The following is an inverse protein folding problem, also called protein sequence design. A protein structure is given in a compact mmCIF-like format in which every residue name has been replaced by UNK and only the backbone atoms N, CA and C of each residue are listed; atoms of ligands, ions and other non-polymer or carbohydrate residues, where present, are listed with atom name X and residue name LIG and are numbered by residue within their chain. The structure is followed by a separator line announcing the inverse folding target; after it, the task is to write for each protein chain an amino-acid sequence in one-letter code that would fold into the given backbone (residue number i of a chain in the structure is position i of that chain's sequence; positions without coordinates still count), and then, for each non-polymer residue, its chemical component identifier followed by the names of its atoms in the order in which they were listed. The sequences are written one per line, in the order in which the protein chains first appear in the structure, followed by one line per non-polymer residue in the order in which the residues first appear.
data_IF_861240575976
#
_entry.id   IF_861240575976
#
_cell.length_a   1.000
_cell.length_b   1.000
_cell.length_c   1.000
_cell.angle_alpha   90.00
_cell.angle_beta   90.00
_cell.angle_gamma   90.00
#
_symmetry.space_group_name_H-M   'P 1'
#
loop_
_entity.id
_entity.type
_entity.pdbx_description
1 polymer ?
#
# COMPACT_ATOMS: atom_id res chain seq x y z
N UNK A 1 -16.45 0.89 5.60
CA UNK A 1 -16.48 2.59 6.21
C UNK A 1 -15.15 3.30 5.75
N UNK A 2 -13.77 2.31 5.50
CA UNK A 2 -12.81 2.71 5.95
C UNK A 2 -12.12 3.45 4.57
N UNK A 3 -12.62 3.38 3.37
CA UNK A 3 -11.92 3.93 1.83
C UNK A 3 -12.54 5.16 2.28
N UNK A 4 -13.80 5.85 2.29
CA UNK A 4 -14.77 7.01 2.49
C UNK A 4 -13.97 8.09 3.23
N UNK A 5 -13.31 7.51 4.29
CA UNK A 5 -13.19 8.79 5.28
C UNK A 5 -11.52 8.91 4.93
N UNK A 6 -11.00 8.59 4.01
CA UNK A 6 -9.75 9.40 3.49
C UNK A 6 -9.92 10.15 2.21
N UNK A 7 -9.67 11.34 2.78
CA UNK A 7 -9.73 12.87 1.34
C UNK A 7 -9.40 12.03 -0.21
N UNK A 8 -8.45 10.77 -0.29
CA UNK A 8 -7.95 10.22 -1.48
C UNK A 8 -8.61 9.72 -2.25
N UNK A 9 -9.30 9.04 -1.34
CA UNK A 9 -11.01 8.25 -2.04
C UNK A 9 -12.49 8.90 -2.33
N UNK A 10 -12.34 9.89 -1.80
CA UNK A 10 -13.58 10.64 -1.81
C UNK A 10 -14.31 11.11 -3.27
N UNK A 11 -13.14 10.90 -4.52
CA UNK A 11 -13.84 11.20 -5.61
C UNK A 11 -13.66 10.44 -6.47
N UNK A 12 -13.44 9.00 -6.14
CA UNK A 12 -13.21 7.80 -6.86
C UNK A 12 -14.95 7.16 -7.66
N UNK A 13 -14.68 6.64 -8.33
CA UNK A 13 -15.93 5.67 -8.85
C UNK A 13 -15.93 4.75 -8.66
N UNK A 14 -17.31 4.07 -8.77
CA UNK A 14 -17.09 2.76 -8.48
C UNK A 14 -16.19 1.80 -8.93
N UNK A 15 -15.76 1.95 -9.87
CA UNK A 15 -15.15 1.30 -11.71
C UNK A 15 -13.55 1.46 -10.66
N UNK A 16 -13.56 2.09 -10.38
CA UNK A 16 -11.94 2.98 -9.51
C UNK A 16 -11.96 1.72 -8.18
N UNK A 17 -12.90 1.31 -7.46
CA UNK A 17 -12.82 0.49 -6.70
C UNK A 17 -12.74 -0.80 -6.69
N UNK A 18 -12.88 -1.52 -8.12
CA UNK A 18 -12.88 -2.75 -8.66
C UNK A 18 -10.94 -2.59 -8.67
N UNK A 19 -10.48 -2.30 -9.17
CA UNK A 19 -9.00 -1.99 -9.80
C UNK A 19 -8.26 -1.68 -8.65
N UNK A 20 -8.60 -0.93 -7.16
CA UNK A 20 -7.92 -0.53 -6.19
C UNK A 20 -8.10 -1.91 -5.40
N UNK A 21 -9.22 -2.83 -5.08
CA UNK A 21 -9.72 -3.51 -4.16
C UNK A 21 -9.75 -5.13 -4.73
N UNK A 22 -10.22 -5.36 -5.74
CA UNK A 22 -10.48 -6.30 -6.26
C UNK A 22 -9.57 -7.08 -6.54
N UNK A 23 -8.54 -6.43 -7.69
CA UNK A 23 -7.20 -7.25 -8.12
C UNK A 23 -6.09 -7.26 -7.60
N UNK A 24 -6.37 -6.51 -5.81
CA UNK A 24 -5.35 -6.57 -5.00
C UNK A 24 -5.91 -7.93 -3.98
N UNK A 25 -6.92 -8.24 -3.77
CA UNK A 25 -7.58 -8.99 -3.02
C UNK A 25 -7.50 -10.60 -3.46
N UNK A 26 -7.51 -10.40 -4.84
CA UNK A 26 -7.97 -11.74 -5.61
C UNK A 26 -6.46 -12.60 -5.91
N UNK A 27 -4.98 -11.71 -5.55
CA UNK A 27 -3.89 -11.75 -5.41
C UNK A 27 -2.94 -11.73 -4.03
N UNK A 28 -3.52 -12.22 -3.11
CA UNK A 28 -3.07 -11.69 -1.94
C UNK A 28 -2.23 -10.27 -2.06
N UNK A 29 -2.56 -9.76 -2.28
CA UNK A 29 -1.81 -8.12 -2.27
C UNK A 29 -2.84 -7.59 -1.24
N UNK A 30 -3.12 -8.00 -0.48
CA UNK A 30 -3.86 -6.72 0.59
C UNK A 30 -3.43 -8.09 1.65
N UNK A 31 -2.38 -6.39 2.94
CA UNK A 31 -2.71 -7.06 4.04
C UNK A 31 -3.04 -6.34 5.22
N UNK A 32 -3.45 -7.04 6.11
CA UNK A 32 -4.71 -6.70 7.19
C UNK A 32 -4.08 -6.68 8.49
N UNK A 33 -4.35 -5.23 9.52
CA UNK A 33 -4.03 -5.23 10.76
C UNK A 33 -5.50 -5.01 11.33
N UNK A 34 -5.81 -6.18 12.54
CA UNK A 34 -6.94 -6.43 13.45
C UNK A 34 -6.19 -5.46 14.62
N UNK A 35 -7.64 -4.90 15.44
CA UNK A 35 -7.72 -4.84 16.44
C UNK A 35 -6.96 -5.24 17.40
N UNK A 36 -6.04 -5.05 18.75
CA UNK A 36 -5.68 -5.55 19.62
C UNK A 36 -6.27 -6.10 21.08
N UNK A 37 -7.67 -5.10 20.55
CA UNK A 37 -8.51 -5.53 22.34
C UNK A 37 -9.20 -7.25 21.86
N UNK A 38 -9.26 -7.74 23.22
CA UNK A 38 -10.12 -9.10 23.01
C UNK A 38 -11.51 -8.99 22.72
N UNK A 39 -12.37 -8.03 22.83
CA UNK A 39 -13.67 -7.92 22.10
C UNK A 39 -13.96 -7.27 20.90
N UNK A 40 -12.82 -6.75 20.45
CA UNK A 40 -12.65 -6.17 19.21
C UNK A 40 -11.79 -7.33 18.28
N UNK A 41 -11.39 -8.25 18.36
CA UNK A 41 -9.94 -8.53 18.11
C UNK A 41 -10.42 -9.01 16.38
N UNK A 42 -11.67 -9.11 15.74
CA UNK A 42 -11.67 -9.17 14.39
C UNK A 42 -12.34 -8.47 13.79
N UNK A 43 -12.23 -7.22 14.65
CA UNK A 43 -12.69 -5.98 13.61
C UNK A 43 -10.70 -5.72 12.77
N UNK A 44 -11.09 -4.90 11.80
CA UNK A 44 -10.00 -4.85 10.85
C UNK A 44 -9.84 -3.48 10.97
N UNK A 45 -8.43 -3.37 12.02
CA UNK A 45 -8.24 -1.52 11.91
C UNK A 45 -7.48 -0.63 10.57
N UNK A 46 -6.84 -1.28 10.02
CA UNK A 46 -6.60 -1.10 8.81
C UNK A 46 -5.90 -1.96 7.75
N UNK A 47 -5.41 -1.49 6.95
CA UNK A 47 -4.84 -2.22 5.81
C UNK A 47 -3.99 -1.69 4.76
N UNK A 48 -3.19 -2.61 4.46
CA UNK A 48 -1.80 -2.57 3.17
C UNK A 48 -2.59 -2.96 1.93
N UNK A 49 -2.23 -2.17 1.05
CA UNK A 49 -2.36 -2.46 -0.48
C UNK A 49 -0.96 -2.22 -0.91
N UNK A 50 -0.40 -3.76 -1.87
CA UNK A 50 1.32 -3.67 -2.02
C UNK A 50 1.00 -4.69 -3.59
N UNK A 51 2.67 -4.24 -3.94
CA UNK A 51 2.32 -5.48 -5.59
C UNK A 51 4.17 -5.81 -5.13
N UNK A 52 3.66 -7.14 -5.96
CA UNK A 52 5.51 -7.71 -6.39
C UNK A 52 6.02 -7.28 -7.58
N UNK A 53 7.06 -6.31 -8.08
CA UNK A 53 6.67 -6.08 -9.71
C UNK A 53 7.92 -6.12 -10.13
N UNK A 54 8.05 -6.61 -11.49
CA UNK A 54 9.18 -6.57 -12.13
C UNK A 54 9.78 -5.19 -12.43
N UNK A 55 10.96 -5.31 -12.77
CA UNK A 55 11.76 -3.62 -13.23
C UNK A 55 11.52 -2.70 -13.80
N UNK A 56 10.33 -3.47 -15.09
CA UNK A 56 9.58 -2.67 -15.91
C UNK A 56 8.61 -2.47 -15.40
N UNK A 57 7.63 -2.77 -14.50
CA UNK A 57 6.57 -2.23 -13.92
C UNK A 57 6.98 -0.82 -12.85
N UNK A 58 8.27 -1.55 -11.85
CA UNK A 58 8.48 -0.38 -11.45
C UNK A 58 8.55 1.05 -11.87
N UNK A 59 9.34 1.00 -13.27
CA UNK A 59 9.37 1.93 -13.87
C UNK A 59 8.37 2.91 -14.34
N UNK A 60 7.27 2.48 -14.70
CA UNK A 60 5.83 2.38 -15.38
C UNK A 60 5.54 3.36 -13.87
N UNK A 61 5.35 2.68 -12.40
CA UNK A 61 5.09 2.74 -11.41
C UNK A 61 5.65 4.60 -10.74
N UNK A 62 6.80 4.81 -10.93
CA UNK A 62 7.66 5.84 -10.85
C UNK A 62 7.17 6.97 -12.10
N UNK A 63 6.80 6.75 -13.13
CA UNK A 63 6.37 7.60 -13.93
C UNK A 63 5.20 8.12 -13.64
N UNK A 64 4.05 6.95 -13.52
CA UNK A 64 2.65 7.75 -13.10
C UNK A 64 2.53 8.28 -11.87
N UNK A 65 3.58 8.07 -10.79
CA UNK A 65 3.73 9.21 -9.82
C UNK A 65 4.57 10.76 -9.79
N UNK A 66 5.60 10.78 -10.53
CA UNK A 66 5.68 11.71 -11.76
C UNK A 66 4.95 12.88 -12.14
N UNK A 67 3.73 11.94 -12.75
CA UNK A 67 2.85 12.87 -12.90
C UNK A 67 1.76 13.09 -12.47
N UNK A 68 1.60 12.74 -11.08
CA UNK A 68 0.82 12.80 -10.17
C UNK A 68 -0.88 11.96 -10.30
N UNK A 69 -0.70 10.74 -11.09
CA UNK A 69 -1.70 10.02 -11.13
C UNK A 69 -1.84 9.17 -9.98
N UNK A 70 -3.15 9.36 -9.20
CA UNK A 70 -4.00 8.29 -8.38
C UNK A 70 -5.16 7.85 -8.62
N UNK A 71 -5.34 6.76 -8.28
CA UNK A 71 -4.68 5.80 -7.96
C UNK A 71 -3.72 5.18 -9.10
N UNK A 72 -2.99 4.81 -8.82
CA UNK A 72 -1.68 3.88 -9.49
C UNK A 72 -2.47 2.56 -9.86
N UNK A 73 -2.05 2.42 -11.74
CA UNK A 73 -2.82 1.47 -12.68
C UNK A 73 -2.47 0.22 -13.03
N UNK A 74 -2.36 -0.72 -12.45
CA UNK A 74 -1.38 -1.71 -12.52
C UNK A 74 -2.64 -2.88 -13.06
N UNK A 75 -1.99 -3.38 -14.73
CA UNK A 75 -2.32 -4.67 -15.55
C UNK A 75 -2.64 -5.95 -14.42
N UNK A 76 -3.47 -6.89 -14.44
CA UNK A 76 -3.55 -7.76 -13.68
C UNK A 76 -2.24 -8.75 -13.54
N UNK A 77 -1.45 -8.88 -14.72
CA UNK A 77 -0.09 -9.43 -14.45
C UNK A 77 0.69 -8.51 -13.82
N UNK A 78 0.75 -7.83 -13.26
CA UNK A 78 1.87 -6.42 -13.08
C UNK A 78 2.04 -6.62 -11.75
N UNK A 79 0.82 -6.92 -10.79
CA UNK A 79 0.47 -6.98 -9.31
C UNK A 79 1.80 -8.04 -8.78
N UNK A 80 1.55 -9.02 -9.54
CA UNK A 80 3.05 -9.87 -8.83
C UNK A 80 4.14 -10.23 -10.01
N UNK A 81 4.61 -9.68 -10.73
CA UNK A 81 5.45 -9.26 -12.26
C UNK A 81 6.72 -9.56 -11.49
N UNK A 82 7.40 -9.28 -10.20
CA UNK A 82 8.91 -9.43 -10.16
C UNK A 82 9.03 -9.28 -8.41
N UNK A 83 10.64 -9.15 -8.30
CA UNK A 83 10.72 -8.88 -6.55
C UNK A 83 10.52 -7.75 -6.48
N UNK A 84 10.10 -6.62 -7.26
CA UNK A 84 10.39 -5.02 -6.31
C UNK A 84 9.05 -5.17 -5.34
N UNK A 85 9.23 -5.07 -4.01
CA UNK A 85 8.28 -5.17 -3.27
C UNK A 85 7.80 -3.50 -2.97
N UNK A 86 6.11 -3.57 -4.05
CA UNK A 86 6.21 -1.84 -3.65
C UNK A 86 4.22 -1.20 -2.88
N UNK A 87 4.65 -1.05 -1.51
CA UNK A 87 3.71 -0.52 -0.85
C UNK A 87 2.72 0.85 -1.51
N UNK A 88 1.48 0.51 -1.68
CA UNK A 88 0.75 1.68 -2.94
C UNK A 88 0.05 2.27 -1.98
N UNK A 89 -0.45 1.61 -0.90
CA UNK A 89 -1.56 2.11 -0.16
C UNK A 89 -1.47 1.86 1.49
N UNK A 90 -2.28 2.65 2.35
CA UNK A 90 -2.03 2.01 3.42
C UNK A 90 -3.37 2.59 3.94
N UNK A 91 -4.95 2.14 4.00
CA UNK A 91 -5.88 2.93 4.94
C UNK A 91 -6.35 2.24 6.03
N UNK A 92 -6.39 3.34 6.94
CA UNK A 92 -6.43 3.89 8.34
C UNK A 92 -6.84 5.29 8.97
N UNK A 93 -7.11 4.76 9.74
CA UNK A 93 -7.88 5.94 10.74
C UNK A 93 -6.86 6.43 11.42
N UNK A 94 -5.91 6.57 11.86
CA UNK A 94 -4.17 6.86 12.77
C UNK A 94 -3.18 6.06 12.71
N UNK A 95 -2.44 7.14 12.54
CA UNK A 95 -0.68 6.80 12.59
C UNK A 95 -0.32 5.35 13.60
N UNK A 96 -0.97 5.23 14.42
CA UNK A 96 -0.50 4.42 15.15
C UNK A 96 -1.02 2.22 14.75
N UNK A 97 -2.16 2.67 13.81
CA UNK A 97 -2.51 1.42 12.91
C UNK A 97 -1.84 1.33 11.60
N UNK A 98 -1.04 2.40 11.23
CA UNK A 98 -0.13 2.82 10.20
C UNK A 98 1.14 1.63 10.61
N UNK A 99 1.34 2.14 11.99
CA UNK A 99 2.58 1.36 12.19
C UNK A 99 2.41 -0.28 12.54
N UNK A 100 1.35 -0.38 12.92
CA UNK A 100 0.70 -2.45 13.15
C UNK A 100 0.64 -2.58 11.69
N UNK A 101 0.02 -2.34 10.53
CA UNK A 101 -0.26 -2.59 9.30
C UNK A 101 1.05 -2.84 8.68
N UNK A 102 2.43 -1.59 8.61
CA UNK A 102 3.60 -1.46 8.33
C UNK A 102 4.38 -2.66 8.87
N UNK A 103 4.27 -3.05 10.31
CA UNK A 103 4.94 -4.20 10.90
C UNK A 103 4.58 -5.29 10.46
N UNK A 104 3.41 -5.85 9.85
CA UNK A 104 2.75 -6.64 9.46
C UNK A 104 3.02 -6.67 7.87
N UNK A 105 3.03 -6.03 7.04
CA UNK A 105 3.76 -6.02 6.20
C UNK A 105 5.11 -6.40 5.72
N UNK A 106 5.92 -6.16 6.44
CA UNK A 106 7.21 -6.69 6.51
C UNK A 106 7.44 -7.96 6.75
N UNK A 107 6.07 -8.59 7.32
CA UNK A 107 6.41 -10.28 7.43
C UNK A 107 5.85 -10.73 6.35
N UNK A 108 5.17 -9.99 5.49
CA UNK A 108 3.91 -10.94 4.29
C UNK A 108 5.02 -10.19 2.81
N UNK A 109 5.76 -9.11 2.71
CA UNK A 109 6.81 -8.80 2.08
C UNK A 109 8.22 -9.80 2.26
N UNK A 110 8.50 -10.90 1.85
CA UNK A 110 9.70 -11.79 1.74
C UNK A 110 10.96 -10.86 1.16
N UNK A 111 11.88 -11.09 1.37
CA UNK A 111 13.36 -10.63 1.59
C UNK A 111 12.67 -9.63 -0.03
N UNK A 112 13.68 -8.59 -0.65
CA UNK A 112 13.45 -7.39 -1.86
C UNK A 112 13.52 -6.05 -1.05
N UNK A 113 14.00 -5.30 -1.79
CA UNK A 113 14.08 -3.96 -1.97
C UNK A 113 12.33 -3.53 -1.75
N UNK A 114 12.04 -3.17 -0.48
CA UNK A 114 10.81 -2.03 -0.53
C UNK A 114 10.65 -0.80 -0.74
N UNK A 115 9.91 -0.68 -1.60
CA UNK A 115 9.39 0.76 -2.47
C UNK A 115 8.34 1.13 -2.17
N UNK A 116 8.06 2.62 -1.51
CA UNK A 116 6.69 3.57 -0.83
C UNK A 116 6.51 4.07 -1.83
N UNK A 117 5.37 4.40 -2.03
CA UNK A 117 4.21 5.57 -3.03
C UNK A 117 4.69 6.97 -2.02
N UNK A 118 4.78 8.13 -2.31
CA UNK A 118 4.64 9.09 -1.69
C UNK A 118 4.17 9.47 -0.57
N UNK A 119 2.46 9.07 -1.18
CA UNK A 119 1.27 9.49 0.01
C UNK A 119 1.85 8.48 1.56
N UNK A 120 2.69 7.72 1.47
CA UNK A 120 2.67 6.75 2.66
C UNK A 120 4.11 7.35 3.35
N UNK A 121 5.13 8.17 2.65
CA UNK A 121 6.15 8.66 2.86
C UNK A 121 5.90 9.91 3.82
N UNK A 122 4.33 10.67 3.60
CA UNK A 122 3.75 11.56 4.37
C UNK A 122 3.42 11.23 5.52
N UNK A 123 2.79 10.10 5.89
CA UNK A 123 2.19 9.59 6.73
C UNK A 123 3.11 9.04 8.31
N UNK A 124 4.65 8.62 7.50
CA UNK A 124 4.98 7.71 8.18
C UNK A 124 6.77 8.69 8.39
N UNK A 125 7.01 8.78 9.38
CA UNK A 125 8.32 9.06 10.19
C UNK A 125 9.50 8.77 9.64
N UNK A 126 10.47 9.60 8.96
CA UNK A 126 12.27 9.08 8.93
C UNK A 126 12.57 7.53 9.56
N UNK A 127 12.25 7.88 10.82
CA UNK A 127 12.76 6.70 11.46
C UNK A 127 12.18 5.40 11.73
N UNK A 128 10.88 5.49 11.31
CA UNK A 128 10.46 4.47 10.89
C UNK A 128 10.59 3.47 9.42
N UNK A 129 10.29 4.78 8.24
CA UNK A 129 10.74 4.10 7.67
C UNK A 129 12.15 3.44 7.24
N UNK A 130 13.51 3.62 7.79
CA UNK A 130 14.16 2.88 7.98
C UNK A 130 14.66 2.21 8.86
N UNK A 131 13.20 1.58 9.82
CA UNK A 131 12.96 0.44 10.70
C UNK A 131 12.68 -0.47 9.70
N UNK A 132 11.86 -0.24 8.29
CA UNK A 132 11.28 -0.84 7.89
C UNK A 132 12.22 -1.68 6.70
N UNK A 133 13.23 -1.05 6.59
CA UNK A 133 13.99 -1.18 5.30
C UNK A 133 13.73 -0.42 3.82
N UNK A 134 12.78 0.55 4.35
CA UNK A 134 11.89 0.98 3.04
C UNK A 134 12.68 2.42 2.03
N UNK A 135 12.97 2.19 0.88
CA UNK A 135 13.40 3.42 0.17
C UNK A 135 12.10 4.33 -0.48
N UNK A 136 11.82 5.62 -0.17
CA UNK A 136 11.15 6.55 -0.94
C UNK A 136 10.86 6.46 -2.74
N UNK A 137 9.77 5.75 -3.22
CA UNK A 137 10.25 5.50 -4.50
C UNK A 137 9.97 7.34 -5.21
N UNK A 138 11.16 7.84 -5.17
CA UNK A 138 11.89 9.60 -5.23
C UNK A 138 10.88 9.80 -6.55
N UNK A 139 9.90 11.11 -6.40
CA UNK A 139 9.60 11.70 -7.36
C UNK A 139 10.58 12.64 -7.70
N UNK A 140 11.61 12.59 -8.41
CA UNK A 140 12.70 14.13 -8.92
C UNK A 140 12.42 14.41 -10.59
#
# INVERSE_FOLDING_TARGET
MAFMVLPRYRHQSIADLQHLVLDPLIRDRIAMAYEANEDRANDVAGMAIWASVSEQVDKKIREQIKVGVWPLRLKPEDWVSGEFNWLLDVIEPDQKTTMRVLANFKQVAKNGDLRLHPVIGRLVDKETLKKIGASQGAAH
#
